data_IF_069197250912
#
_entry.id   IF_069197250912
#
_cell.length_a   1.000
_cell.length_b   1.000
_cell.length_c   1.000
_cell.angle_alpha   90.00
_cell.angle_beta   90.00
_cell.angle_gamma   90.00
#
_symmetry.space_group_name_H-M   'P 1'
#
loop_
_entity.id
_entity.type
_entity.pdbx_description
1 polymer ?
#
# COMPACT_ATOMS: atom_id res chain seq x y z
N UNK A 1 -4.63 2.21 -18.75
CA UNK A 1 -4.92 2.75 -18.01
C UNK A 1 -3.97 1.90 -17.01
N UNK A 2 -3.30 2.53 -15.99
CA UNK A 2 -2.13 2.56 -14.92
C UNK A 2 -2.52 2.55 -13.78
N UNK A 3 -2.14 0.83 -13.25
CA UNK A 3 -2.50 0.67 -11.83
C UNK A 3 -2.02 1.26 -10.86
N UNK A 4 -2.74 1.26 -9.85
CA UNK A 4 -1.30 2.00 -8.15
C UNK A 4 -0.71 0.51 -7.66
N UNK A 5 0.50 0.77 -7.41
CA UNK A 5 1.23 -0.44 -7.27
C UNK A 5 2.22 0.13 -6.15
N UNK A 6 2.43 -0.10 -5.62
CA UNK A 6 3.83 0.24 -4.48
C UNK A 6 4.49 -1.20 -3.32
N UNK A 7 5.26 -1.18 -3.13
CA UNK A 7 6.13 -2.09 -2.12
C UNK A 7 6.84 -1.50 -1.76
N UNK A 8 6.66 -2.15 -0.19
CA UNK A 8 7.84 -1.31 0.89
C UNK A 8 8.12 -2.67 1.83
N UNK A 9 9.38 -2.26 3.21
CA UNK A 9 9.53 -2.91 3.83
C UNK A 9 8.38 -2.58 5.19
N UNK A 10 8.08 -3.78 5.97
CA UNK A 10 6.98 -3.79 6.94
C UNK A 10 7.13 -4.43 7.93
N UNK A 11 6.77 -4.05 9.21
CA UNK A 11 6.92 -5.35 10.50
C UNK A 11 6.15 -6.71 9.98
N UNK A 12 7.12 -7.89 11.09
CA UNK A 12 5.95 -9.23 10.67
C UNK A 12 4.13 -8.84 11.04
N UNK A 13 3.47 -9.68 10.37
CA UNK A 13 2.03 -9.74 10.90
C UNK A 13 2.12 -11.23 11.30
N UNK A 14 1.50 -11.21 12.35
CA UNK A 14 0.39 -12.21 12.25
C UNK A 14 -0.51 -12.36 11.32
N UNK A 15 -1.06 -13.36 11.28
CA UNK A 15 -2.59 -13.64 10.58
C UNK A 15 -3.65 -13.08 11.01
N UNK A 16 -4.13 -12.89 12.32
CA UNK A 16 -5.04 -12.24 13.12
C UNK A 16 -5.08 -10.63 12.82
N UNK A 17 -4.05 -9.96 12.89
CA UNK A 17 -3.49 -8.93 12.72
C UNK A 17 -3.80 -8.53 11.22
N UNK A 18 -3.20 -9.09 10.44
CA UNK A 18 -3.72 -9.02 8.96
C UNK A 18 -4.62 -8.93 8.45
N UNK A 19 -5.66 -9.55 9.01
CA UNK A 19 -7.08 -10.23 8.67
C UNK A 19 -7.48 -8.42 9.28
N UNK A 20 -7.19 -8.74 10.77
CA UNK A 20 -7.95 -7.22 11.41
C UNK A 20 -7.94 -5.65 10.48
N UNK A 21 -6.66 -5.84 10.07
CA UNK A 21 -6.17 -4.98 9.36
C UNK A 21 -7.03 -4.60 8.03
N UNK A 22 -7.23 -5.70 6.75
CA UNK A 22 -8.39 -5.41 5.88
C UNK A 22 -9.59 -5.27 5.96
N UNK A 23 -9.92 -5.95 7.28
CA UNK A 23 -11.45 -5.50 7.66
C UNK A 23 -11.71 -4.44 8.30
N UNK A 24 -10.85 -3.74 8.87
CA UNK A 24 -10.88 -2.48 9.79
C UNK A 24 -10.99 -1.58 8.68
N UNK A 25 -9.92 -1.59 7.41
CA UNK A 25 -10.37 -0.30 6.19
C UNK A 25 -11.84 -0.70 5.44
N UNK A 26 -11.84 -1.94 5.19
CA UNK A 26 -13.32 -2.25 4.80
C UNK A 26 -14.62 -1.66 5.70
N UNK A 27 -14.60 -1.94 6.70
CA UNK A 27 -15.40 -1.55 7.88
C UNK A 27 -15.25 0.38 7.58
N UNK A 28 -13.89 1.34 7.24
CA UNK A 28 -14.11 2.66 7.10
C UNK A 28 -14.67 3.14 5.90
N UNK A 29 -14.76 2.00 5.01
CA UNK A 29 -15.38 2.41 3.37
C UNK A 29 -16.90 2.74 3.77
N UNK A 30 -17.40 3.94 3.00
CA UNK A 30 -18.63 4.47 3.70
C UNK A 30 -19.23 3.52 2.12
N UNK A 31 -18.58 3.15 1.11
CA UNK A 31 -19.25 2.35 -0.05
C UNK A 31 -19.25 0.63 0.03
N UNK A 32 -18.55 -0.17 1.07
CA UNK A 32 -18.41 -1.04 1.51
C UNK A 32 -19.99 -1.91 1.88
N UNK A 33 -20.12 -2.88 1.03
CA UNK A 33 -21.15 -3.32 1.52
C UNK A 33 -21.13 -5.48 1.81
N UNK A 34 -19.92 -5.03 1.69
CA UNK A 34 -19.53 -6.62 2.36
C UNK A 34 -20.32 -6.68 4.13
N UNK A 35 -21.08 -6.26 4.73
CA UNK A 35 -20.90 -6.17 6.07
C UNK A 35 -22.25 -5.70 6.14
N UNK A 36 -23.21 -5.67 5.15
CA UNK A 36 -24.57 -5.05 5.49
C UNK A 36 -25.49 -6.26 5.35
N UNK A 37 -24.95 -7.23 5.64
CA UNK A 37 -25.73 -8.88 5.86
C UNK A 37 -25.26 -9.87 6.81
N UNK A 38 -25.70 -10.38 7.50
CA UNK A 38 -24.86 -11.82 8.32
C UNK A 38 -23.82 -12.38 7.70
N UNK A 39 -22.89 -11.82 6.67
CA UNK A 39 -22.20 -13.44 6.45
C UNK A 39 -21.39 -14.17 7.25
N UNK A 40 -21.35 -14.80 7.99
CA UNK A 40 -20.91 -15.51 8.57
C UNK A 40 -20.12 -16.31 7.63
N UNK A 41 -18.83 -15.95 7.75
CA UNK A 41 -17.75 -16.92 7.09
C UNK A 41 -16.54 -16.75 7.54
N UNK A 42 -16.21 -17.96 8.08
CA UNK A 42 -15.19 -18.63 8.93
C UNK A 42 -13.60 -18.29 8.47
N UNK A 43 -13.59 -17.79 8.96
CA UNK A 43 -12.13 -16.33 8.83
C UNK A 43 -10.68 -16.57 8.92
N UNK A 44 -11.00 -18.40 9.81
CA UNK A 44 -9.41 -18.84 10.33
C UNK A 44 -8.92 -19.74 9.33
N UNK A 45 -9.77 -20.32 8.43
CA UNK A 45 -9.14 -20.99 7.47
C UNK A 45 -8.06 -19.91 6.56
N UNK A 46 -7.04 -21.23 5.83
CA UNK A 46 -5.89 -20.55 4.95
C UNK A 46 -6.43 -20.26 3.99
N UNK A 47 -7.58 -19.98 3.57
CA UNK A 47 -8.62 -19.41 2.11
C UNK A 47 -9.47 -19.11 2.89
N UNK A 48 -10.43 -18.30 3.25
CA UNK A 48 -11.17 -17.25 3.53
C UNK A 48 -11.88 -16.64 2.49
N UNK A 49 -13.45 -16.47 2.82
CA UNK A 49 -13.58 -15.46 1.59
C UNK A 49 -14.83 -14.93 2.45
N UNK A 50 -15.10 -13.47 1.77
CA UNK A 50 -16.43 -12.48 2.10
C UNK A 50 -16.91 -12.57 1.34
N UNK A 51 -18.51 -12.54 0.90
CA UNK A 51 -18.89 -12.34 -0.28
C UNK A 51 -20.41 -11.81 0.06
N UNK A 52 -20.47 -10.20 -0.76
CA UNK A 52 -22.24 -9.64 -0.68
C UNK A 52 -23.02 -9.95 -1.33
N UNK A 53 -24.47 -9.85 -1.66
CA UNK A 53 -24.98 -10.12 -2.35
C UNK A 53 -25.19 -9.32 -3.72
N UNK A 54 -24.82 -8.32 -3.65
CA UNK A 54 -23.84 -7.00 -4.55
C UNK A 54 -22.96 -7.27 -5.43
N UNK A 55 -22.60 -8.52 -4.69
CA UNK A 55 -20.78 -9.37 -5.53
C UNK A 55 -19.69 -8.61 -4.96
N UNK A 56 -19.67 -7.95 -4.08
CA UNK A 56 -18.52 -7.75 -3.82
C UNK A 56 -17.88 -8.56 -3.18
N UNK A 57 -16.42 -8.51 -3.06
CA UNK A 57 -16.02 -10.30 -2.63
C UNK A 57 -14.61 -10.13 -1.74
N UNK A 58 -14.05 -9.97 -0.37
CA UNK A 58 -12.68 -10.27 -0.18
C UNK A 58 -12.53 -12.00 0.36
N UNK A 59 -11.50 -12.17 -0.88
CA UNK A 59 -10.52 -13.91 -0.25
C UNK A 59 -9.31 -13.16 -0.26
N UNK A 60 -9.16 -14.20 0.91
CA UNK A 60 -7.63 -14.00 1.63
C UNK A 60 -6.91 -15.81 1.68
N UNK A 61 -6.11 -15.01 1.01
CA UNK A 61 -4.87 -16.29 0.96
C UNK A 61 -3.61 -16.82 1.66
N UNK A 62 -3.44 -17.95 2.35
CA UNK A 62 -2.22 -17.72 3.13
C UNK A 62 -1.62 -18.95 2.74
N UNK A 63 -0.43 -18.85 2.11
CA UNK A 63 1.00 -19.67 1.38
C UNK A 63 1.98 -20.08 2.88
N UNK A 64 1.54 -21.23 3.19
CA UNK A 64 2.99 -21.71 4.33
C UNK A 64 3.18 -23.47 3.39
N UNK A 65 4.83 -22.79 3.73
CA UNK A 65 5.24 -23.92 2.55
C UNK A 65 6.96 -24.19 3.78
N UNK A 66 7.21 -25.14 4.20
CA UNK A 66 8.71 -25.33 4.63
C UNK A 66 10.02 -24.96 3.44
N UNK A 67 9.89 -24.66 2.70
CA UNK A 67 10.78 -24.45 1.01
C UNK A 67 10.42 -23.15 0.38
N UNK A 68 9.67 -22.30 0.99
CA UNK A 68 9.52 -21.03 0.07
C UNK A 68 9.19 -20.28 1.50
N UNK A 69 8.98 -18.81 0.85
CA UNK A 69 8.55 -17.92 1.44
C UNK A 69 7.39 -17.99 2.06
N UNK A 70 6.84 -17.97 3.44
CA UNK A 70 5.49 -17.59 3.75
C UNK A 70 4.92 -16.61 3.17
N UNK A 71 3.71 -16.10 3.12
CA UNK A 71 3.07 -15.01 2.27
C UNK A 71 1.49 -15.12 2.69
N UNK A 72 1.14 -14.30 3.11
CA UNK A 72 -0.40 -13.71 3.67
C UNK A 72 -0.95 -12.89 2.78
N UNK A 73 -2.12 -13.02 2.27
CA UNK A 73 -2.80 -11.90 1.18
C UNK A 73 -4.03 -11.91 0.96
N UNK A 74 -4.62 -10.47 0.50
CA UNK A 74 -6.25 -10.63 0.10
C UNK A 74 -6.30 -9.97 -1.35
N UNK A 75 -7.37 -10.24 -1.27
CA UNK A 75 -8.01 -9.79 -2.89
C UNK A 75 -9.50 -9.21 -2.66
N UNK A 76 -9.27 -7.85 -2.96
CA UNK A 76 -10.94 -7.26 -2.62
C UNK A 76 -11.09 -6.90 -4.17
N UNK A 77 -12.41 -7.06 -4.35
CA UNK A 77 -13.43 -7.10 -5.68
C UNK A 77 -14.42 -6.57 -5.18
N UNK A 78 -14.67 -5.47 -5.98
CA UNK A 78 -15.78 -4.52 -5.75
C UNK A 78 -16.46 -4.33 -7.33
N UNK A 79 -17.47 -3.99 -7.08
CA UNK A 79 -17.99 -3.80 -8.98
C UNK A 79 -19.04 -2.36 -8.39
N UNK A 80 -19.09 -2.01 -9.86
CA UNK A 80 -19.64 -0.66 -9.90
C UNK A 80 -21.23 -0.55 -10.99
N UNK A 81 -21.81 0.39 -10.68
CA UNK A 81 -22.95 1.12 -12.24
C UNK A 81 -22.23 0.95 -13.66
N UNK A 82 -21.43 1.27 -13.64
CA UNK A 82 -20.34 1.63 -15.04
C UNK A 82 -19.91 0.24 -15.71
N UNK A 83 -19.82 -1.28 -15.27
CA UNK A 83 -19.50 -2.03 -15.10
C UNK A 83 -18.02 -2.45 -15.25
N UNK A 84 -17.26 -1.27 -14.19
CA UNK A 84 -15.98 -1.60 -13.71
C UNK A 84 -15.98 -2.79 -12.50
N UNK A 85 -14.61 -3.18 -12.45
CA UNK A 85 -14.28 -4.08 -11.40
C UNK A 85 -13.21 -3.65 -10.54
N UNK A 86 -13.26 -2.89 -9.16
CA UNK A 86 -12.17 -2.03 -8.93
C UNK A 86 -11.32 -3.26 -7.60
N UNK A 87 -10.57 -3.85 -7.62
CA UNK A 87 -9.68 -4.36 -7.51
C UNK A 87 -8.58 -4.29 -7.02
N UNK A 88 -8.63 -4.32 -5.27
CA UNK A 88 -6.87 -4.29 -4.45
C UNK A 88 -6.90 -5.57 -3.94
N UNK A 89 -5.39 -5.93 -4.41
CA UNK A 89 -4.66 -6.68 -3.75
C UNK A 89 -3.74 -6.27 -2.84
N UNK A 90 -3.35 -7.31 -2.10
CA UNK A 90 -2.60 -6.84 -0.81
C UNK A 90 -1.54 -7.88 -0.19
N UNK A 91 -0.44 -8.19 -0.57
CA UNK A 91 0.23 -9.16 -0.25
C UNK A 91 1.87 -9.00 0.76
N UNK A 92 1.68 -9.30 1.73
CA UNK A 92 2.70 -9.71 2.53
C UNK A 92 3.47 -10.70 2.49
N UNK A 93 4.92 -10.84 2.05
CA UNK A 93 5.73 -11.90 2.16
C UNK A 93 6.63 -11.75 2.87
N UNK A 94 6.49 -13.02 4.27
CA UNK A 94 7.20 -13.16 5.73
C UNK A 94 8.80 -13.27 5.65
N UNK A 95 9.28 -12.98 6.48
CA UNK A 95 10.77 -12.85 6.33
C UNK A 95 11.99 -13.73 5.78
N UNK A 96 12.52 -13.50 4.74
CA UNK A 96 13.54 -14.56 4.33
C UNK A 96 14.65 -13.39 3.43
N UNK A 97 14.33 -12.34 4.16
CA UNK A 97 14.79 -11.36 2.62
C UNK A 97 16.06 -10.11 3.64
N UNK A 98 16.55 -9.05 2.80
CA UNK A 98 17.29 -8.21 3.68
C UNK A 98 17.01 -7.57 4.90
N UNK A 99 17.60 -8.48 6.12
CA UNK A 99 17.42 -7.84 7.71
C UNK A 99 16.37 -8.79 8.13
N UNK A 100 15.75 -9.61 7.41
CA UNK A 100 14.83 -10.51 8.35
C UNK A 100 13.33 -9.80 8.51
N UNK A 101 13.39 -8.37 7.68
CA UNK A 101 11.62 -7.74 7.47
C UNK A 101 10.54 -8.44 6.54
N UNK A 102 9.45 -8.56 6.68
CA UNK A 102 8.50 -8.78 5.93
C UNK A 102 8.53 -7.58 4.68
N UNK A 103 8.09 -8.09 3.52
CA UNK A 103 7.72 -7.18 2.60
C UNK A 103 6.30 -6.90 2.03
N UNK A 104 5.91 -6.14 1.98
CA UNK A 104 4.57 -5.44 1.77
C UNK A 104 4.38 -5.40 0.30
N UNK A 105 3.81 -5.64 -0.73
CA UNK A 105 3.12 -5.25 -1.96
C UNK A 105 1.70 -5.52 -2.04
N UNK A 106 1.36 -4.06 -3.25
CA UNK A 106 0.02 -3.62 -2.91
C UNK A 106 -0.27 -3.37 -4.11
N UNK A 107 -1.72 -3.59 -4.90
CA UNK A 107 -2.02 -3.23 -6.58
C UNK A 107 -3.29 -2.78 -6.40
N UNK A 108 -3.50 -1.57 -6.83
CA UNK A 108 -5.27 -1.36 -6.86
C UNK A 108 -5.43 -1.02 -8.52
N UNK A 109 -6.70 -1.49 -9.51
CA UNK A 109 -6.70 -1.98 -10.68
C UNK A 109 -8.08 -1.64 -10.99
N UNK A 110 -8.43 -0.56 -11.94
CA UNK A 110 -9.91 -0.59 -12.63
C UNK A 110 -9.90 -1.34 -13.58
N UNK A 111 -11.07 -2.59 -13.89
CA UNK A 111 -11.14 -3.47 -14.99
C UNK A 111 -12.47 -3.65 -15.86
N UNK A 112 -12.74 -3.32 -16.83
CA UNK A 112 -13.64 -3.66 -17.29
C UNK A 112 -14.66 -4.64 -17.53
N UNK A 113 -15.41 -5.31 -17.08
CA UNK A 113 -16.25 -5.87 -16.64
C UNK A 113 -17.45 -6.32 -18.00
N UNK A 114 -17.63 -5.06 -18.99
CA UNK A 114 -18.08 -4.84 -20.05
C UNK A 114 -17.56 -4.39 -20.81
N UNK A 115 -17.82 -4.52 -22.32
CA UNK A 115 -17.11 -3.74 -23.34
C UNK A 115 -17.83 -2.72 -23.32
N UNK A 116 -16.63 -1.69 -23.97
CA UNK A 116 -16.92 0.26 -24.15
C UNK A 116 -16.76 0.72 -22.84
N UNK A 117 -16.15 -0.04 -21.52
CA UNK A 117 -16.38 1.05 -20.26
C UNK A 117 -14.49 1.84 -20.49
N UNK A 118 -15.11 3.20 -19.82
CA UNK A 118 -14.46 3.62 -19.54
C UNK A 118 -13.44 3.50 -18.12
N UNK A 119 -12.26 3.36 -17.87
CA UNK A 119 -11.06 2.68 -16.96
C UNK A 119 -10.45 4.05 -16.29
N UNK A 120 -10.46 4.53 -14.99
CA UNK A 120 -10.23 5.03 -14.35
C UNK A 120 -9.18 4.69 -13.40
N UNK A 121 -7.99 5.90 -13.07
CA UNK A 121 -6.88 5.26 -12.51
C UNK A 121 -7.25 5.49 -10.87
N UNK A 122 -6.88 4.02 -10.67
CA UNK A 122 -6.78 4.04 -9.33
C UNK A 122 -6.51 4.69 -8.12
N UNK A 123 -7.60 5.23 -7.09
CA UNK A 123 -6.73 6.00 -5.66
C UNK A 123 -5.83 5.15 -5.07
N UNK A 124 -4.98 5.64 -4.57
CA UNK A 124 -4.18 4.55 -3.43
C UNK A 124 -5.18 4.34 -2.75
N UNK A 125 -5.08 3.16 -1.78
CA UNK A 125 -5.76 2.62 -0.76
C UNK A 125 -5.24 3.29 0.53
N UNK A 126 -6.36 3.07 1.31
CA UNK A 126 -6.40 4.05 2.64
C UNK A 126 -5.29 3.25 3.39
N UNK A 127 -5.66 1.40 3.60
CA UNK A 127 -4.99 0.66 4.60
C UNK A 127 -3.63 1.03 4.20
N UNK A 128 -3.22 1.68 3.49
CA UNK A 128 -1.26 1.98 3.15
C UNK A 128 -1.01 3.42 4.51
N UNK A 129 -2.30 3.86 4.59
CA UNK A 129 -1.85 5.03 5.80
C UNK A 129 -2.18 4.72 6.89
N UNK A 130 -2.82 3.87 7.06
CA UNK A 130 -3.61 3.65 8.61
C UNK A 130 -2.09 2.26 8.85
N UNK A 131 -1.35 1.60 7.89
CA UNK A 131 -0.29 0.95 8.17
C UNK A 131 0.99 1.74 8.34
N UNK A 132 1.18 3.24 8.12
CA UNK A 132 1.97 4.30 8.35
C UNK A 132 2.04 5.08 9.62
N UNK A 133 0.31 4.96 9.66
CA UNK A 133 0.03 5.83 10.88
C UNK A 133 0.26 4.56 12.40
N UNK A 134 -0.08 3.38 12.18
CA UNK A 134 0.22 2.62 13.29
C UNK A 134 1.52 2.30 13.78
N UNK A 135 2.94 2.67 12.45
CA UNK A 135 4.03 2.49 12.60
C UNK A 135 4.26 0.72 12.69
N UNK A 136 3.90 0.61 11.51
CA UNK A 136 4.08 -1.02 10.88
C UNK A 136 4.94 -0.85 10.33
N UNK A 137 5.38 0.02 9.56
CA UNK A 137 6.42 -0.02 8.73
C UNK A 137 8.01 0.06 9.32
N UNK A 138 8.81 -0.25 7.96
CA UNK A 138 10.01 -0.40 9.06
C UNK A 138 10.90 0.80 8.06
N UNK A 139 12.27 1.61 8.88
CA UNK A 139 12.94 2.37 7.73
C UNK A 139 13.43 1.80 6.38
N UNK A 140 13.34 2.55 5.27
CA UNK A 140 13.56 2.60 4.15
C UNK A 140 14.83 3.39 3.21
N UNK A 141 16.33 2.65 4.30
CA UNK A 141 17.44 3.07 4.24
C UNK A 141 17.32 4.08 5.20
N UNK A 142 17.67 5.33 4.60
CA UNK A 142 18.11 6.73 5.52
C UNK A 142 16.53 7.52 5.92
N UNK A 143 15.75 6.69 5.39
CA UNK A 143 13.99 7.02 5.83
C UNK A 143 13.25 6.36 6.18
N UNK A 144 13.10 6.50 7.47
CA UNK A 144 11.57 6.45 8.09
C UNK A 144 10.54 6.62 7.48
N UNK A 145 9.44 5.73 6.88
CA UNK A 145 7.98 5.70 5.82
C UNK A 145 7.35 6.40 6.43
N UNK A 146 6.62 7.79 6.15
CA UNK A 146 5.81 8.85 7.01
C UNK A 146 5.14 9.11 6.12
N UNK A 147 3.73 9.30 6.44
CA UNK A 147 2.80 10.15 5.61
C UNK A 147 3.39 12.04 5.62
N UNK A 148 3.81 12.38 5.78
CA UNK A 148 4.27 13.67 5.91
C UNK A 148 6.02 13.39 5.19
N UNK A 149 6.78 14.92 4.66
CA UNK A 149 7.80 14.89 4.15
C UNK A 149 9.19 15.04 5.27
N UNK A 150 10.19 14.51 5.03
CA UNK A 150 11.65 14.69 5.68
C UNK A 150 12.11 15.85 5.38
N UNK A 151 11.98 16.83 6.85
CA UNK A 151 12.65 17.79 6.80
C UNK A 151 14.37 17.45 7.57
N UNK A 152 15.17 17.78 6.33
CA UNK A 152 16.62 17.78 6.93
C UNK A 152 17.00 19.30 7.64
N UNK A 153 17.80 18.84 8.77
CA UNK A 153 18.59 20.17 9.23
C UNK A 153 19.87 20.37 8.51
N UNK A 154 20.30 21.62 8.68
CA UNK A 154 21.56 22.07 7.99
C UNK A 154 23.05 21.73 9.06
N UNK A 155 22.98 20.20 8.49
CA UNK A 155 24.71 19.51 9.37
C UNK A 155 25.23 18.06 8.41
N UNK A 156 26.11 18.06 8.51
CA UNK A 156 26.88 16.38 7.97
C UNK A 156 26.12 15.62 8.08
N UNK A 157 25.14 15.29 8.71
CA UNK A 157 24.18 13.81 8.40
C UNK A 157 23.58 14.11 7.59
N UNK A 158 22.91 15.48 7.60
CA UNK A 158 22.05 15.40 6.24
C UNK A 158 22.48 15.95 5.09
N UNK A 159 23.82 16.37 5.14
CA UNK A 159 24.62 16.33 3.76
C UNK A 159 24.91 14.78 3.08
N UNK A 160 24.86 14.24 4.30
CA UNK A 160 25.33 12.45 3.84
C UNK A 160 24.10 11.72 3.28
N UNK A 161 23.27 12.49 3.92
CA UNK A 161 21.94 11.83 3.26
C UNK A 161 21.52 12.46 2.00
N UNK A 162 21.38 13.20 1.58
CA UNK A 162 21.39 14.04 0.11
C UNK A 162 22.36 13.83 -0.64
N UNK A 163 23.65 13.36 -0.36
CA UNK A 163 24.53 12.80 -1.60
C UNK A 163 23.91 11.26 -1.22
N UNK A 164 24.08 10.11 -0.59
CA UNK A 164 22.76 8.99 -0.78
C UNK A 164 22.12 9.05 -1.95
N UNK A 165 21.16 10.20 -1.24
CA UNK A 165 19.37 9.90 -2.06
C UNK A 165 19.98 10.56 -3.66
N UNK A 166 21.20 11.31 -4.11
CA UNK A 166 20.89 11.77 -5.71
C UNK A 166 22.26 10.89 -6.28
N UNK A 167 23.15 9.45 -5.21
CA UNK A 167 23.39 8.59 -6.01
C UNK A 167 22.14 7.57 -6.13
N UNK A 168 21.19 7.54 -5.43
CA UNK A 168 20.24 6.16 -5.83
C UNK A 168 20.11 5.43 -4.52
N UNK A 169 21.31 5.37 -3.61
CA UNK A 169 21.19 4.78 -2.64
C UNK A 169 20.96 4.69 -1.24
N UNK A 170 20.02 6.23 -1.33
CA UNK A 170 19.54 6.95 -0.20
C UNK A 170 18.05 5.52 0.47
N UNK A 171 17.52 4.74 -0.33
CA UNK A 171 16.20 4.06 0.28
C UNK A 171 16.46 2.70 -0.96
N UNK A 172 15.76 1.57 -0.42
CA UNK A 172 16.05 0.46 -1.33
C UNK A 172 14.55 0.45 -1.84
N UNK A 173 13.61 0.63 -1.33
CA UNK A 173 12.10 0.49 -1.92
C UNK A 173 11.65 1.40 -2.67
N UNK A 174 11.08 2.32 -1.76
CA UNK A 174 10.41 4.08 -2.29
C UNK A 174 11.42 4.90 -3.11
N UNK A 175 10.90 5.26 -4.27
CA UNK A 175 11.76 6.63 -4.67
C UNK A 175 11.58 7.94 -4.06
N UNK A 176 12.77 8.62 -3.68
CA UNK A 176 12.74 9.45 -3.18
C UNK A 176 13.17 11.11 -3.87
N UNK A 177 12.08 11.76 -3.89
CA UNK A 177 12.03 12.59 -4.58
C UNK A 177 12.93 14.39 -3.44
N UNK A 178 14.15 14.55 -3.79
CA UNK A 178 14.54 15.86 -3.14
C UNK A 178 14.58 17.04 -3.85
N UNK A 179 13.73 18.08 -2.53
CA UNK A 179 13.42 19.33 -3.17
C UNK A 179 13.87 20.44 -1.94
N UNK A 180 14.55 21.17 -2.82
CA UNK A 180 15.20 22.38 -1.97
C UNK A 180 14.78 24.02 -2.18
N UNK A 181 15.00 24.81 -1.26
CA UNK A 181 14.57 25.96 -1.61
C UNK A 181 15.60 26.85 -1.55
N UNK A 182 15.45 27.98 -2.27
CA UNK A 182 15.91 29.29 -2.28
C UNK A 182 16.52 29.90 -1.36
N UNK A 183 17.45 30.40 -1.22
CA UNK A 183 17.95 31.28 -0.43
C UNK A 183 17.05 32.40 0.41
N UNK A 184 16.14 32.77 -0.58
CA UNK A 184 15.18 33.85 -0.43
C UNK A 184 13.68 33.03 0.18
N UNK A 185 13.73 31.94 -0.13
CA UNK A 185 12.47 31.14 0.55
C UNK A 185 11.31 31.25 -0.49
N UNK A 186 11.66 30.66 -2.20
CA UNK A 186 11.03 30.37 -2.69
C UNK A 186 11.57 29.03 -3.19
N UNK A 187 10.64 28.60 -3.96
CA UNK A 187 11.19 26.95 -4.61
C UNK A 187 10.99 27.29 -5.95
N UNK A 188 11.94 26.48 -6.42
CA UNK A 188 12.09 26.13 -8.03
C UNK A 188 10.60 25.68 -9.04
N UNK A 189 10.09 25.07 -8.08
CA UNK A 189 8.45 24.09 -8.05
C UNK A 189 7.79 24.54 -7.79
N UNK A 190 6.71 24.98 -8.27
CA UNK A 190 4.95 25.31 -7.98
C UNK A 190 4.91 24.24 -7.33
N UNK A 191 3.88 24.49 -5.77
CA UNK A 191 2.93 23.17 -5.56
C UNK A 191 2.58 22.50 -6.24
N UNK A 192 1.59 22.61 -7.39
CA UNK A 192 1.46 21.75 -8.38
C UNK A 192 2.25 20.47 -8.84
N UNK A 193 3.44 21.21 -8.94
CA UNK A 193 4.60 20.58 -10.25
C UNK A 193 5.06 19.44 -8.88
N UNK A 194 5.02 19.79 -7.69
CA UNK A 194 5.42 19.07 -6.44
C UNK A 194 4.75 17.47 -6.60
N UNK A 195 3.22 18.46 -6.51
CA UNK A 195 2.27 16.94 -6.11
C UNK A 195 2.47 16.21 -7.75
N UNK A 196 2.44 16.61 -8.72
CA UNK A 196 2.91 15.58 -9.67
C UNK A 196 3.90 14.36 -9.74
N UNK A 197 5.10 15.14 -8.84
CA UNK A 197 5.82 13.84 -8.85
C UNK A 197 6.03 13.06 -7.64
N UNK A 198 4.54 12.87 -7.16
CA UNK A 198 4.00 12.03 -6.43
C UNK A 198 2.96 11.03 -6.74
N UNK A 199 2.92 10.96 -8.05
CA UNK A 199 1.65 10.14 -9.08
C UNK A 199 3.04 9.07 -10.05
#
# INVERSE_FOLDING_TARGET
MIPFATEFAVKDFERAEFVGLALAWLKGSDYCTLFDEDAITDLSSEVANIKSLKGEEIKFHELKDKNATDAIGFRYEKHDDQGRIWRTEFVVTQGNLVQGDAILRTRTQCLAKLANVELEPPKKPFILKSIIQDGLTVDDGYFSILDKPHRLIDNDFSIEIIKETLLGNGSNFLPVVYITMHGDGSFSLSEKQIERLAF
#
